data_IF_352673149305
#
_entry.id   IF_352673149305
#
_cell.length_a   1.000
_cell.length_b   1.000
_cell.length_c   1.000
_cell.angle_alpha   90.00
_cell.angle_beta   90.00
_cell.angle_gamma   90.00
#
_symmetry.space_group_name_H-M   'P 1'
#
loop_
_entity.id
_entity.type
_entity.pdbx_description
1 polymer ?
#
# COMPACT_ATOMS: atom_id res chain seq x y z
N UNK A 1 8.83 -6.20 -16.67
CA UNK A 1 8.44 -5.61 -15.19
C UNK A 1 7.72 -6.22 -14.57
N UNK A 2 6.28 -7.31 -14.82
CA UNK A 2 5.73 -7.98 -13.23
C UNK A 2 6.61 -8.53 -12.76
N UNK A 3 7.89 -8.93 -13.55
CA UNK A 3 9.08 -10.30 -12.89
C UNK A 3 9.81 -9.01 -11.84
N UNK A 4 10.20 -8.20 -11.81
CA UNK A 4 10.80 -7.26 -11.58
C UNK A 4 10.05 -6.90 -10.15
N UNK A 5 9.06 -7.03 -10.23
CA UNK A 5 7.83 -6.16 -9.06
C UNK A 5 7.88 -7.48 -8.02
N UNK A 6 7.78 -8.71 -9.01
CA UNK A 6 7.52 -9.86 -7.95
C UNK A 6 8.62 -9.68 -7.48
N UNK A 7 9.97 -10.22 -7.62
CA UNK A 7 11.40 -10.24 -7.03
C UNK A 7 11.68 -8.89 -6.05
N UNK A 8 11.60 -7.72 -5.85
CA UNK A 8 11.57 -6.61 -4.71
C UNK A 8 9.78 -7.37 -3.58
N UNK A 9 9.23 -7.51 -4.25
CA UNK A 9 8.25 -7.96 -3.17
C UNK A 9 8.47 -9.44 -2.17
N UNK A 10 9.02 -9.77 -3.08
CA UNK A 10 9.96 -11.53 -2.19
C UNK A 10 11.07 -10.98 -1.31
N UNK A 11 11.70 -10.07 -1.75
CA UNK A 11 12.47 -9.51 -1.47
C UNK A 11 12.17 -8.41 0.22
N UNK A 12 11.47 -8.08 -0.10
CA UNK A 12 10.79 -7.17 1.15
C UNK A 12 9.91 -7.90 2.22
N UNK A 13 9.29 -8.72 1.56
CA UNK A 13 8.79 -9.92 2.25
C UNK A 13 9.86 -10.66 3.38
N UNK A 14 10.68 -11.14 3.07
CA UNK A 14 11.96 -11.79 3.30
C UNK A 14 12.35 -11.05 4.36
N UNK A 15 12.83 -9.27 3.92
CA UNK A 15 13.49 -8.67 5.09
C UNK A 15 12.18 -8.26 6.20
N UNK A 16 11.28 -8.04 6.05
CA UNK A 16 10.27 -7.83 6.91
C UNK A 16 10.15 -8.59 8.00
N UNK A 17 9.91 -10.17 7.58
CA UNK A 17 10.29 -11.43 7.90
C UNK A 17 11.13 -11.03 8.88
N UNK A 18 12.46 -10.90 8.30
CA UNK A 18 13.79 -11.08 9.64
C UNK A 18 13.70 -10.46 10.52
N UNK A 19 13.07 -9.34 10.18
CA UNK A 19 12.89 -7.98 10.82
C UNK A 19 11.61 -8.37 12.40
N UNK A 20 10.36 -8.75 11.80
CA UNK A 20 9.68 -8.91 13.05
C UNK A 20 9.66 -9.89 13.54
N UNK A 21 10.68 -10.89 13.10
CA UNK A 21 10.67 -12.24 14.21
C UNK A 21 11.67 -11.70 15.55
N UNK A 22 12.39 -11.06 15.73
CA UNK A 22 13.25 -10.72 16.55
C UNK A 22 12.44 -9.79 17.65
N UNK A 23 11.49 -8.70 16.88
CA UNK A 23 10.35 -7.73 17.58
C UNK A 23 9.57 -8.88 18.40
N UNK A 24 9.14 -9.75 17.48
CA UNK A 24 7.98 -10.69 18.09
C UNK A 24 8.58 -11.58 19.79
N UNK A 25 10.29 -11.89 19.65
CA UNK A 25 10.18 -12.80 20.76
C UNK A 25 10.85 -11.24 21.87
N UNK A 26 10.65 -10.11 21.54
CA UNK A 26 10.65 -8.94 22.28
C UNK A 26 9.91 -9.16 23.71
N UNK A 27 10.63 -9.37 24.94
CA UNK A 27 10.45 -9.59 26.25
C UNK A 27 9.12 -8.30 26.78
N UNK A 28 9.58 -7.44 26.45
CA UNK A 28 8.65 -5.73 27.04
C UNK A 28 7.54 -5.86 25.80
N UNK A 29 6.87 -6.44 25.46
CA UNK A 29 5.82 -6.17 24.65
C UNK A 29 5.39 -4.57 24.60
N UNK A 30 6.25 -3.70 23.96
CA UNK A 30 6.15 -2.64 23.38
C UNK A 30 5.92 -2.41 21.99
N UNK A 31 4.69 -1.63 21.64
CA UNK A 31 4.63 -0.94 20.30
C UNK A 31 5.51 -0.74 19.62
N UNK A 32 5.63 -1.04 18.61
CA UNK A 32 6.88 -1.07 17.30
C UNK A 32 7.63 0.73 17.30
N UNK A 33 6.21 1.56 16.97
CA UNK A 33 6.37 3.06 17.62
C UNK A 33 7.05 3.69 18.16
N UNK A 34 7.26 3.27 19.63
CA UNK A 34 7.81 3.66 20.86
C UNK A 34 9.22 2.79 21.37
N UNK A 35 9.56 1.95 20.11
CA UNK A 35 11.12 1.74 20.48
C UNK A 35 12.08 2.41 20.85
N UNK A 36 11.85 3.79 20.35
CA UNK A 36 12.54 4.96 20.57
C UNK A 36 13.00 5.00 21.93
N UNK A 37 11.75 4.58 22.84
CA UNK A 37 11.89 5.02 24.10
C UNK A 37 12.25 3.97 25.25
N UNK A 38 12.54 3.19 24.74
CA UNK A 38 13.33 1.94 25.46
C UNK A 38 14.63 1.92 26.24
N UNK A 39 15.21 2.10 27.19
CA UNK A 39 15.95 1.90 27.76
C UNK A 39 17.09 0.79 26.83
N UNK A 40 17.14 -0.42 26.61
CA UNK A 40 17.72 -1.29 25.59
C UNK A 40 18.37 -0.55 24.47
N UNK A 41 19.99 -0.06 24.91
CA UNK A 41 20.99 -0.04 23.55
C UNK A 41 21.09 -0.10 22.54
N UNK A 42 20.99 -1.71 22.45
CA UNK A 42 21.31 -2.91 21.54
C UNK A 42 19.70 -3.57 21.35
N UNK A 43 19.09 -2.68 20.50
CA UNK A 43 17.68 -3.19 19.89
C UNK A 43 18.21 -2.91 18.40
N UNK A 44 18.18 -4.08 17.74
CA UNK A 44 17.91 -4.12 15.64
C UNK A 44 16.33 -2.99 15.14
N UNK A 45 15.72 -3.16 16.27
CA UNK A 45 14.58 -2.51 16.45
C UNK A 45 14.42 -0.66 16.08
N UNK A 46 15.52 -0.32 17.01
CA UNK A 46 15.59 1.40 17.47
C UNK A 46 16.39 1.48 15.73
N UNK A 47 17.86 0.66 15.65
CA UNK A 47 18.60 0.96 14.28
C UNK A 47 18.12 0.58 12.83
N UNK A 48 16.53 0.06 12.76
CA UNK A 48 16.18 -0.22 11.60
C UNK A 48 14.90 0.96 11.52
N UNK A 49 14.15 1.58 13.16
CA UNK A 49 12.89 1.87 12.85
C UNK A 49 13.50 4.02 11.44
N UNK A 50 14.64 4.33 11.77
CA UNK A 50 15.04 5.79 11.33
C UNK A 50 15.20 5.58 9.58
N UNK A 51 15.85 4.74 9.06
CA UNK A 51 16.46 4.11 7.91
C UNK A 51 15.41 3.91 7.56
N UNK A 52 14.13 3.32 8.09
CA UNK A 52 13.13 2.59 7.54
C UNK A 52 12.05 4.15 7.18
N UNK A 53 12.03 4.74 7.86
CA UNK A 53 10.75 5.52 7.88
C UNK A 53 11.68 6.95 6.85
N UNK A 54 13.03 7.20 7.02
CA UNK A 54 13.94 7.74 5.60
C UNK A 54 13.83 7.47 4.17
N UNK A 55 13.68 6.30 4.02
CA UNK A 55 13.34 5.41 2.82
C UNK A 55 11.99 5.55 2.70
N UNK A 56 10.92 5.17 3.49
CA UNK A 56 9.36 5.65 2.96
C UNK A 56 9.42 7.20 2.53
N UNK A 57 9.49 8.16 3.50
CA UNK A 57 9.49 9.59 3.61
C UNK A 57 10.26 9.95 1.98
N UNK A 58 11.14 9.71 1.41
CA UNK A 58 11.89 9.91 0.40
C UNK A 58 11.67 9.07 -0.64
N UNK A 59 11.11 7.90 -0.98
CA UNK A 59 10.47 7.37 -2.03
C UNK A 59 9.38 7.69 -2.18
N UNK A 60 8.02 8.02 -1.25
CA UNK A 60 6.87 9.10 -1.37
C UNK A 60 7.41 10.52 -1.84
N UNK A 61 8.54 11.11 -1.31
CA UNK A 61 9.14 12.40 -2.09
C UNK A 61 9.05 11.97 -3.85
N UNK A 62 9.67 11.75 -4.08
CA UNK A 62 10.69 10.90 -5.76
C UNK A 62 8.93 10.36 -6.29
N UNK A 63 8.30 9.47 -5.97
CA UNK A 63 7.91 8.48 -6.65
C UNK A 63 6.19 8.44 -6.12
N UNK A 64 5.96 9.24 -5.18
CA UNK A 64 4.54 9.29 -4.45
C UNK A 64 4.22 7.97 -3.81
N UNK A 65 2.83 7.51 -4.05
CA UNK A 65 2.24 5.98 -3.31
C UNK A 65 3.15 4.79 -4.03
N UNK A 66 4.34 4.91 -4.87
CA UNK A 66 4.94 3.40 -5.40
C UNK A 66 5.26 2.91 -4.33
N UNK A 67 5.93 3.00 -2.80
CA UNK A 67 6.06 2.94 -1.87
C UNK A 67 5.19 1.48 -1.98
N UNK A 68 3.22 1.50 -1.84
CA UNK A 68 2.69 1.06 -1.69
C UNK A 68 2.61 0.09 -2.52
N UNK A 69 2.85 0.31 -3.84
CA UNK A 69 3.13 -0.95 -4.75
C UNK A 69 3.80 -1.88 -4.15
N UNK A 70 5.32 -1.34 -4.42
CA UNK A 70 6.43 -2.27 -4.18
C UNK A 70 7.24 -2.87 -3.41
N UNK A 71 7.17 -1.96 -2.25
CA UNK A 71 7.89 -1.96 -0.64
C UNK A 71 6.79 -2.77 0.37
N UNK A 72 6.24 -2.73 0.31
CA UNK A 72 4.27 -3.08 1.57
C UNK A 72 4.50 -4.47 1.26
N UNK A 73 5.02 -4.96 2.41
CA UNK A 73 4.45 -6.48 2.63
C UNK A 73 3.25 -6.80 2.44
N UNK A 74 2.40 -5.56 3.41
CA UNK A 74 1.42 -5.80 3.28
C UNK A 74 0.22 -5.42 1.85
N UNK A 75 0.67 -4.89 1.21
CA UNK A 75 0.20 -4.89 -0.18
C UNK A 75 0.13 -6.24 -1.35
N UNK A 76 1.19 -6.49 -0.77
CA UNK A 76 1.34 -8.33 -1.48
C UNK A 76 0.62 -8.83 -1.06
N UNK A 77 0.62 -9.75 0.03
CA UNK A 77 0.03 -10.25 1.24
C UNK A 77 -1.55 -10.11 0.54
N UNK A 78 -2.24 -9.09 0.66
CA UNK A 78 -3.88 -8.80 0.13
C UNK A 78 -4.00 -9.15 -1.44
N UNK A 79 -3.02 -8.86 -2.39
CA UNK A 79 -2.94 -9.24 -3.67
C UNK A 79 -2.94 -10.77 -3.76
N UNK A 80 -2.35 -11.32 -3.30
CA UNK A 80 -2.04 -12.79 -2.95
C UNK A 80 -3.87 -13.69 -2.38
N UNK A 81 -4.26 -12.88 -1.30
CA UNK A 81 -5.69 -13.53 -0.50
C UNK A 81 -6.89 -13.18 -1.71
N UNK A 82 -6.39 -11.69 -2.17
CA UNK A 82 -8.00 -11.53 -3.33
C UNK A 82 -7.21 -11.88 -4.23
N UNK A 83 -6.30 -12.44 -4.82
CA UNK A 83 -6.03 -13.63 -6.17
C UNK A 83 -6.66 -15.05 -5.95
N UNK A 84 -6.41 -15.38 -4.51
CA UNK A 84 -7.15 -16.93 -3.71
C UNK A 84 -8.53 -16.59 -3.97
N UNK A 85 -8.92 -15.40 -3.17
CA UNK A 85 -10.27 -15.07 -2.47
C UNK A 85 -11.35 -15.25 -4.12
N UNK A 86 -10.75 -14.78 -5.18
CA UNK A 86 -11.22 -14.31 -6.42
C UNK A 86 -12.05 -15.86 -7.09
N UNK A 87 -10.50 -17.01 -6.85
CA UNK A 87 -10.70 -18.47 -7.60
C UNK A 87 -12.14 -19.00 -6.45
N UNK A 88 -12.11 -19.09 -5.60
CA UNK A 88 -13.09 -19.42 -4.85
C UNK A 88 -14.49 -19.12 -4.62
N UNK A 89 -14.85 -17.92 -4.62
CA UNK A 89 -16.24 -17.38 -4.87
C UNK A 89 -15.69 -16.15 -6.37
N UNK A 90 -16.63 -16.65 -7.28
CA UNK A 90 -16.83 -15.96 -8.62
C UNK A 90 -17.63 -14.42 -8.19
N UNK A 91 -18.64 -13.94 -7.53
CA UNK A 91 -19.26 -13.27 -6.99
C UNK A 91 -19.19 -12.10 -6.08
N UNK A 92 -17.76 -11.87 -5.53
CA UNK A 92 -17.45 -10.76 -5.00
C UNK A 92 -16.98 -9.73 -5.96
N UNK A 93 -17.66 -8.99 -7.22
CA UNK A 93 -17.75 -7.47 -7.70
C UNK A 93 -18.68 -6.71 -6.58
N UNK A 94 -18.71 -6.73 -5.17
CA UNK A 94 -19.24 -5.78 -4.14
C UNK A 94 -18.39 -3.98 -5.22
N UNK A 95 -19.19 -3.80 -5.86
CA UNK A 95 -18.74 -2.24 -5.82
C UNK A 95 -19.12 -1.24 -4.94
N UNK A 96 -18.03 -1.48 -3.91
CA UNK A 96 -18.46 -0.56 -2.99
C UNK A 96 -17.42 0.42 -2.87
N UNK A 97 -17.95 1.68 -4.02
CA UNK A 97 -17.82 2.68 -4.17
C UNK A 97 -17.41 3.46 -2.91
N UNK A 98 -16.34 3.30 -2.08
CA UNK A 98 -15.70 3.46 -0.56
C UNK A 98 -16.25 5.13 -0.53
N UNK A 99 -17.67 5.26 0.10
CA UNK A 99 -17.91 6.43 0.75
C UNK A 99 -16.90 7.30 1.27
N UNK A 100 -16.38 8.15 1.21
CA UNK A 100 -15.36 8.62 1.86
C UNK A 100 -15.21 8.84 3.55
N UNK A 101 -16.94 8.52 4.20
CA UNK A 101 -17.28 8.41 5.24
C UNK A 101 -16.63 7.31 5.80
N UNK A 102 -16.11 5.99 5.10
CA UNK A 102 -15.69 4.73 5.25
C UNK A 102 -14.15 4.85 5.91
N UNK A 103 -13.49 5.75 5.05
CA UNK A 103 -12.09 5.98 5.74
C UNK A 103 -12.32 7.02 7.02
N UNK A 104 -13.18 8.33 7.20
CA UNK A 104 -13.31 8.20 8.62
C UNK A 104 -13.33 7.72 9.72
N UNK A 105 -14.56 6.37 9.35
CA UNK A 105 -15.19 5.55 10.31
C UNK A 105 -13.93 5.11 10.82
N UNK A 106 -12.82 4.24 9.86
CA UNK A 106 -12.19 3.41 10.28
C UNK A 106 -10.92 4.57 10.64
N UNK A 107 -10.78 5.42 10.37
CA UNK A 107 -9.71 6.10 10.99
C UNK A 107 -9.90 6.43 12.51
N UNK A 108 -11.27 6.82 12.79
CA UNK A 108 -11.69 6.78 14.34
C UNK A 108 -11.86 5.78 14.88
N UNK A 109 -11.95 4.37 14.19
CA UNK A 109 -12.05 3.28 15.10
C UNK A 109 -10.56 2.84 15.83
N UNK A 110 -9.43 3.25 14.50
CA UNK A 110 -7.92 2.94 14.32
C UNK A 110 -7.67 3.97 15.67
N UNK A 111 -7.95 5.11 15.73
CA UNK A 111 -7.40 6.26 16.60
C UNK A 111 -8.31 5.49 18.04
N UNK A 112 -9.57 5.44 18.13
CA UNK A 112 -10.47 4.70 19.09
C UNK A 112 -9.55 3.83 20.12
N UNK A 113 -8.93 2.74 19.05
CA UNK A 113 -8.17 0.99 19.63
C UNK A 113 -6.69 2.28 19.82
N UNK A 114 -5.91 3.08 19.49
CA UNK A 114 -4.81 4.02 20.04
C UNK A 114 -5.14 4.69 20.87
N UNK A 115 -5.98 5.04 21.45
CA UNK A 115 -6.61 5.83 22.53
C UNK A 115 -7.09 4.46 23.54
N UNK A 116 -7.41 3.79 23.43
CA UNK A 116 -7.67 2.41 24.23
C UNK A 116 -5.91 1.85 24.45
N UNK A 117 -4.99 2.25 23.77
CA UNK A 117 -3.67 1.65 24.17
C UNK A 117 -3.07 2.53 24.77
N UNK A 118 -3.50 3.53 25.41
CA UNK A 118 -3.22 4.69 26.76
C UNK A 118 -3.67 4.05 27.84
N UNK A 119 -4.06 3.25 28.13
CA UNK A 119 -4.38 2.04 29.23
C UNK A 119 -4.00 0.88 29.47
N UNK A 120 -3.19 1.24 30.95
CA UNK A 120 -1.93 -0.36 30.87
C UNK A 120 -2.66 -1.39 31.46
N UNK A 121 -4.03 -1.69 31.22
CA UNK A 121 -4.63 -2.40 31.56
C UNK A 121 -5.28 -2.86 29.99
N UNK A 122 -5.46 -3.01 28.88
CA UNK A 122 -5.75 -3.91 27.80
C UNK A 122 -4.80 -4.01 27.21
N UNK A 123 -4.48 -5.30 27.71
CA UNK A 123 -3.33 -6.55 26.97
C UNK A 123 -3.95 -6.35 25.24
N UNK A 124 -2.74 -5.81 24.90
CA UNK A 124 -3.10 -5.69 23.26
C UNK A 124 -2.75 -7.27 22.29
N UNK A 125 -2.55 -8.18 23.34
CA UNK A 125 -2.45 -9.70 22.83
C UNK A 125 -3.74 -10.20 22.78
N UNK A 126 -4.59 -10.06 23.39
CA UNK A 126 -6.07 -11.16 23.03
C UNK A 126 -6.93 -10.74 21.94
N UNK A 127 -7.13 -9.72 21.53
CA UNK A 127 -7.56 -8.81 20.66
C UNK A 127 -6.65 -8.77 19.25
N UNK A 128 -5.66 -9.16 19.11
CA UNK A 128 -4.76 -8.76 18.23
C UNK A 128 -5.16 -9.94 16.98
N UNK A 129 -5.25 -11.20 17.13
CA UNK A 129 -6.46 -12.22 16.55
C UNK A 129 -7.43 -11.53 15.87
N UNK A 130 -8.32 -11.14 16.49
CA UNK A 130 -9.44 -11.04 16.25
C UNK A 130 -9.84 -9.37 15.08
N UNK A 131 -8.89 -8.38 15.75
CA UNK A 131 -8.30 -7.49 14.45
C UNK A 131 -7.86 -8.05 13.38
N UNK A 132 -7.35 -8.86 13.58
CA UNK A 132 -6.55 -9.77 12.03
C UNK A 132 -6.83 -10.72 11.39
N UNK A 133 -7.96 -11.09 12.05
CA UNK A 133 -8.86 -11.59 11.10
C UNK A 133 -9.72 -10.92 10.70
N UNK A 134 -10.23 -9.92 11.48
CA UNK A 134 -11.36 -8.63 10.42
C UNK A 134 -10.49 -7.99 9.26
N UNK A 135 -9.29 -8.00 9.71
CA UNK A 135 -8.24 -7.75 8.36
C UNK A 135 -8.16 -8.51 7.27
N UNK A 136 -8.42 -9.71 7.77
CA UNK A 136 -8.40 -10.58 6.30
C UNK A 136 -9.65 -11.11 5.54
N UNK A 137 -10.88 -11.07 7.01
CA UNK A 137 -11.85 -11.31 6.05
C UNK A 137 -12.36 -9.90 5.34
N UNK A 138 -11.96 -8.71 5.89
CA UNK A 138 -12.29 -7.78 4.90
C UNK A 138 -11.28 -7.06 3.50
N UNK A 139 -10.13 -8.25 3.67
CA UNK A 139 -9.29 -8.46 2.34
C UNK A 139 -10.03 -9.25 1.19
N UNK A 140 -10.92 -10.08 1.86
CA UNK A 140 -11.58 -11.11 1.08
C UNK A 140 -12.70 -10.41 0.37
N UNK A 141 -13.14 -9.50 0.80
CA UNK A 141 -13.69 -8.69 -0.16
C UNK A 141 -13.66 -7.76 -1.59
N UNK A 142 -12.14 -6.86 -1.12
CA UNK A 142 -11.55 -6.21 -2.07
C UNK A 142 -10.29 -6.43 -2.26
N UNK A 143 -9.31 -6.39 -3.41
CA UNK A 143 -8.78 -6.29 -3.76
C UNK A 143 -7.65 -4.85 -3.31
N UNK A 144 -6.87 -4.95 -2.33
CA UNK A 144 -5.94 -3.99 -1.26
C UNK A 144 -6.58 -2.87 -0.62
N UNK A 145 -7.57 -3.32 -0.28
CA UNK A 145 -8.91 -2.51 0.94
C UNK A 145 -7.94 -1.76 1.73
N UNK A 146 -7.13 -2.25 2.51
CA UNK A 146 -6.42 -1.96 3.46
C UNK A 146 -5.41 -0.33 3.15
N UNK A 147 -4.86 -0.69 1.96
CA UNK A 147 -4.19 0.34 1.76
C UNK A 147 -4.94 1.56 0.97
N UNK A 148 -6.03 1.35 0.42
CA UNK A 148 -7.23 2.64 0.12
C UNK A 148 -7.56 3.19 1.39
N UNK A 149 -8.14 2.33 2.61
CA UNK A 149 -9.09 3.07 3.24
C UNK A 149 -7.86 3.02 4.87
N UNK A 150 -7.44 2.03 4.83
CA UNK A 150 -6.67 2.01 6.61
C UNK A 150 -4.96 2.21 6.50
N UNK A 151 -4.47 2.39 5.59
CA UNK A 151 -3.12 2.87 5.92
C UNK A 151 -3.30 4.26 6.33
N UNK A 152 -2.55 4.86 7.24
CA UNK A 152 -2.58 5.84 7.67
C UNK A 152 -1.18 6.80 7.02
N UNK A 153 -0.45 6.25 6.49
CA UNK A 153 1.46 6.30 5.66
C UNK A 153 0.44 6.59 4.42
N UNK A 154 -0.21 5.86 3.63
CA UNK A 154 -1.21 6.03 1.94
C UNK A 154 -1.46 6.88 2.60
N UNK A 155 -2.60 7.62 3.35
CA UNK A 155 -2.92 8.87 2.84
C UNK A 155 -2.27 10.11 3.34
N UNK A 156 -1.04 9.99 3.94
CA UNK A 156 -0.47 11.31 3.96
C UNK A 156 0.13 11.33 2.66
N UNK A 157 0.38 10.18 2.29
CA UNK A 157 1.50 10.20 0.80
C UNK A 157 0.68 10.25 -0.61
N UNK A 158 -0.82 9.90 -0.21
CA UNK A 158 -1.64 10.06 -1.16
C UNK A 158 -1.62 11.50 -2.17
N UNK A 159 -1.09 12.58 -1.86
CA UNK A 159 -0.99 14.20 -2.15
C UNK A 159 -0.23 14.33 -3.09
N UNK A 160 0.98 13.27 -2.35
CA UNK A 160 2.45 13.62 -3.50
C UNK A 160 2.07 12.97 -4.43
N UNK A 161 1.46 11.89 -5.48
CA UNK A 161 1.56 11.82 -5.92
C UNK A 161 0.77 12.70 -6.88
N UNK A 162 0.27 13.98 -7.18
CA UNK A 162 0.50 14.95 -7.95
C UNK A 162 1.37 15.59 -7.90
N UNK A 163 2.15 15.78 -7.40
CA UNK A 163 2.96 16.49 -7.22
C UNK A 163 4.64 15.78 -7.78
N UNK A 164 5.09 14.39 -7.08
CA UNK A 164 6.06 13.88 -7.39
C UNK A 164 6.52 13.64 -8.96
N UNK A 165 7.74 13.77 -9.09
CA UNK A 165 8.62 13.45 -10.50
C UNK A 165 8.01 12.28 -11.62
N UNK A 166 8.12 11.31 -10.63
CA UNK A 166 8.50 9.80 -11.53
C UNK A 166 6.53 9.71 -11.57
N UNK A 167 5.58 10.47 -11.05
CA UNK A 167 4.26 9.91 -11.15
C UNK A 167 3.71 10.09 -12.62
N UNK A 168 2.84 8.29 -12.40
CA UNK A 168 1.88 8.11 -13.64
C UNK A 168 1.08 9.72 -14.06
N UNK A 169 0.91 10.16 -15.26
CA UNK A 169 -0.15 11.53 -15.88
C UNK A 169 -0.67 10.94 -16.99
N UNK A 170 -2.43 10.89 -16.97
CA UNK A 170 -2.86 10.56 -18.15
C UNK A 170 -3.57 12.02 -18.70
N UNK A 171 -3.10 11.75 -20.08
CA UNK A 171 -3.73 13.19 -20.92
C UNK A 171 -4.72 12.66 -21.42
N UNK A 172 -6.30 13.19 -21.06
CA UNK A 172 -7.81 13.15 -21.60
C UNK A 172 -7.34 13.61 -23.01
N UNK A 173 -6.82 14.38 -23.55
CA UNK A 173 -7.32 14.37 -25.07
C UNK A 173 -7.05 13.68 -25.81
N UNK A 174 -5.65 12.86 -25.10
CA UNK A 174 -5.30 11.92 -26.43
C UNK A 174 -5.77 10.29 -26.00
N UNK A 175 -7.06 10.21 -25.35
CA UNK A 175 -7.52 9.14 -24.16
C UNK A 175 -8.60 8.22 -25.09
N UNK A 176 -8.09 7.51 -26.01
CA UNK A 176 -9.62 6.80 -26.89
C UNK A 176 -10.88 5.80 -25.64
N UNK A 177 -10.16 6.15 -24.23
CA UNK A 177 -11.19 5.45 -23.11
C UNK A 177 -11.30 3.81 -23.51
N UNK A 178 -10.52 3.36 -23.92
CA UNK A 178 -10.33 1.84 -23.83
C UNK A 178 -10.77 0.95 -22.76
N UNK A 179 -10.77 1.58 -21.58
CA UNK A 179 -10.62 0.99 -20.11
C UNK A 179 -9.70 -0.27 -19.98
N UNK A 180 -9.04 -0.93 -21.00
CA UNK A 180 -7.82 -1.72 -20.86
C UNK A 180 -6.99 -1.66 -19.35
N UNK A 181 -6.84 -0.54 -19.33
CA UNK A 181 -5.93 -0.21 -18.46
C UNK A 181 -6.22 0.38 -16.63
N UNK A 182 -7.51 0.46 -16.39
CA UNK A 182 -8.38 -0.13 -15.56
C UNK A 182 -9.37 -1.49 -15.28
N UNK A 183 -8.94 -2.02 -16.35
CA UNK A 183 -9.35 -3.67 -16.21
C UNK A 183 -8.18 -4.67 -15.06
N UNK A 184 -6.87 -4.22 -16.35
CA UNK A 184 -5.99 -4.76 -15.86
C UNK A 184 -4.84 -3.70 -14.32
N UNK A 185 -5.86 -2.87 -13.96
CA UNK A 185 -5.44 -2.05 -12.98
C UNK A 185 -5.28 -3.36 -11.29
N UNK A 186 -4.39 -3.46 -10.45
CA UNK A 186 -4.26 -4.20 -9.39
C UNK A 186 -4.68 -3.17 -8.32
N UNK A 187 -5.42 -2.17 -8.38
CA UNK A 187 -6.13 -1.14 -7.57
C UNK A 187 -7.76 -1.19 -8.45
N UNK A 188 -8.06 -1.90 -8.97
CA UNK A 188 -9.28 -2.07 -9.66
C UNK A 188 -10.05 -0.64 -9.74
N UNK A 189 -10.73 -0.48 -11.16
CA UNK A 189 -11.13 0.54 -11.08
C UNK A 189 -10.73 2.04 -11.22
N UNK A 190 -9.41 1.59 -10.66
CA UNK A 190 -8.56 3.18 -10.20
C UNK A 190 -7.52 3.67 -11.78
N UNK A 191 -8.50 5.04 -12.32
CA UNK A 191 -7.50 5.66 -13.20
C UNK A 191 -6.26 6.19 -12.82
N UNK A 192 -5.54 5.82 -14.04
CA UNK A 192 -4.12 6.49 -13.84
C UNK A 192 -4.00 7.90 -13.75
N UNK A 193 -2.99 7.89 -12.86
CA UNK A 193 -2.51 9.40 -12.40
C UNK A 193 -3.73 10.58 -11.15
N UNK A 194 -4.77 9.50 -10.87
CA UNK A 194 -5.34 10.12 -9.73
C UNK A 194 -5.04 9.32 -8.70
N UNK A 195 -5.10 10.08 -7.36
CA UNK A 195 -4.85 10.35 -5.70
C UNK A 195 -4.16 8.74 -5.55
N UNK A 196 -5.67 7.94 -5.77
CA UNK A 196 -5.45 6.12 -5.23
C UNK A 196 -4.51 5.73 -6.16
N UNK A 197 -4.19 6.17 -7.74
CA UNK A 197 -2.61 5.43 -8.61
C UNK A 197 -1.62 5.18 -7.37
N UNK A 198 -0.89 4.27 -7.40
CA UNK A 198 0.07 3.64 -6.80
C UNK A 198 1.20 3.62 -7.75
N UNK A 199 1.12 4.32 -8.66
CA UNK A 199 2.45 4.42 -9.50
C UNK A 199 3.50 3.02 -9.95
N UNK A 200 2.20 2.10 -10.14
CA UNK A 200 3.04 0.70 -10.87
C UNK A 200 3.67 0.93 -11.92
N UNK A 201 3.44 1.47 -12.89
CA UNK A 201 3.42 1.53 -14.46
C UNK A 201 3.05 -0.19 -15.22
N UNK A 202 2.50 -1.03 -14.74
CA UNK A 202 1.77 -1.71 -15.63
C UNK A 202 1.15 -1.25 -16.80
N UNK A 203 -0.05 -0.29 -16.50
CA UNK A 203 -0.56 0.76 -17.42
C UNK A 203 -0.23 0.92 -18.91
N UNK A 204 1.40 1.46 -18.89
CA UNK A 204 2.29 1.95 -19.73
C UNK A 204 2.05 0.87 -21.05
N UNK A 205 2.86 -0.16 -20.98
CA UNK A 205 2.68 -1.09 -22.48
C UNK A 205 1.50 -1.17 -22.65
N UNK A 206 0.28 -1.31 -21.61
CA UNK A 206 -1.04 -1.57 -22.41
C UNK A 206 -1.83 -0.88 -23.62
N UNK A 207 -1.36 0.80 -22.81
CA UNK A 207 -1.66 1.94 -23.34
C UNK A 207 -1.58 1.83 -24.83
N UNK A 208 -2.35 1.43 -25.82
CA UNK A 208 -2.51 2.07 -27.35
C UNK A 208 -2.39 2.91 -28.00
N UNK A 209 -3.17 4.00 -27.01
CA UNK A 209 -2.77 5.72 -27.41
C UNK A 209 -2.01 6.30 -26.79
N UNK A 210 -1.14 5.54 -26.46
CA UNK A 210 0.66 6.51 -25.51
C UNK A 210 -0.43 7.88 -24.67
N UNK A 211 -1.56 7.79 -24.68
CA UNK A 211 -2.36 8.66 -23.45
C UNK A 211 -1.84 8.95 -22.23
N UNK A 212 -0.38 7.51 -21.72
CA UNK A 212 -0.34 7.69 -19.99
C UNK A 212 1.46 7.83 -20.48
N UNK A 213 2.27 8.87 -19.74
CA UNK A 213 3.44 9.25 -19.53
C UNK A 213 3.44 9.71 -18.01
N UNK A 214 5.00 9.07 -17.83
CA UNK A 214 5.89 9.58 -16.65
C UNK A 214 6.21 10.86 -16.29
N UNK A 215 5.70 11.78 -15.72
CA UNK A 215 6.04 13.13 -15.68
C UNK A 215 7.28 13.84 -15.79
N UNK A 216 8.20 12.77 -15.17
CA UNK A 216 9.53 13.28 -15.71
C UNK A 216 10.14 13.23 -17.24
N UNK A 217 9.35 11.75 -17.42
CA UNK A 217 10.13 12.07 -18.94
C UNK A 217 9.17 12.74 -19.94
N UNK A 218 9.09 13.58 -20.72
CA UNK A 218 8.44 14.23 -21.42
C UNK A 218 8.57 13.71 -22.76
N UNK A 219 9.60 13.43 -23.23
CA UNK A 219 9.45 12.34 -24.11
C UNK A 219 8.99 11.26 -24.79
N UNK A 220 8.32 11.27 -25.35
CA UNK A 220 7.49 9.76 -26.12
C UNK A 220 8.96 9.15 -26.57
N UNK A 221 8.24 7.58 -26.30
CA UNK A 221 8.85 6.75 -27.76
C UNK A 221 8.05 7.42 -28.74
N UNK A 222 7.85 7.58 -30.09
CA UNK A 222 7.41 7.75 -31.09
C UNK A 222 7.45 6.20 -31.49
N UNK A 223 6.14 5.81 -32.02
CA UNK A 223 5.77 4.68 -32.45
C UNK A 223 7.42 4.40 -33.42
N UNK A 224 8.19 3.55 -33.24
CA UNK A 224 8.59 2.10 -34.29
C UNK A 224 8.03 1.06 -34.70
N UNK A 225 7.28 0.85 -35.88
CA UNK A 225 6.62 0.54 -36.76
C UNK A 225 6.52 -1.29 -35.97
#
# INVERSE_FOLDING_TARGET
MRIVRWLVQTISLLFFYSIMLPISYCPYKLPWVWCSSCSLLWCPGKWLQKPLLFLILGTGLLSGRTFCGFLCPFGTLQEIVSGISNRISSSAEAELLSPAWAKWLFLVVVLWIATGFYTPEFTAFDWAPLVFGIFLFLSAFSNRYWCKLACPIGTLISPLNKIAPFSIKRKKALCIDCKECEKNCPMEKTKPGSLDCINCFLCLPLCKASSIRIRSYTKSPSNTN
#
